data_IF_696925766851
#
_entry.id   IF_696925766851
#
_cell.length_a   1.000
_cell.length_b   1.000
_cell.length_c   1.000
_cell.angle_alpha   90.00
_cell.angle_beta   90.00
_cell.angle_gamma   90.00
#
_symmetry.space_group_name_H-M   'P 1'
#
loop_
_entity.id
_entity.type
_entity.pdbx_description
1 polymer ?
#
# COMPACT_ATOMS: atom_id res chain seq x y z
N UNK A 1 11.72 7.25 -5.44
CA UNK A 1 11.50 5.94 -5.95
C UNK A 1 9.69 5.49 -5.66
N UNK A 2 8.48 5.28 -6.14
CA UNK A 2 7.40 4.86 -5.64
C UNK A 2 7.36 3.33 -6.44
N UNK A 3 6.92 2.92 -5.19
CA UNK A 3 6.38 1.37 -5.62
C UNK A 3 4.77 1.03 -5.08
N UNK A 4 4.69 0.17 -5.56
CA UNK A 4 2.90 -0.26 -5.15
C UNK A 4 3.03 -1.81 -5.58
N UNK A 5 2.86 -2.18 -4.01
CA UNK A 5 3.07 -3.87 -3.77
C UNK A 5 1.66 -4.18 -2.75
N UNK A 6 1.27 -5.46 -3.75
CA UNK A 6 -0.26 -6.37 -3.46
C UNK A 6 -0.01 -6.92 -3.90
N UNK A 7 -0.68 -7.79 -2.83
CA UNK A 7 -1.06 -9.45 -2.55
C UNK A 7 -1.69 -9.90 -4.23
N UNK A 8 -0.84 -9.98 -5.15
CA UNK A 8 -1.50 -10.47 -6.85
C UNK A 8 -0.03 -10.79 -7.45
N UNK A 9 -0.61 -11.22 -8.17
CA UNK A 9 0.45 -12.32 -9.28
C UNK A 9 0.83 -10.91 -10.02
N UNK A 10 1.64 -11.33 -11.04
CA UNK A 10 2.95 -10.46 -12.04
C UNK A 10 1.83 -10.13 -12.72
N UNK A 11 1.01 -11.33 -14.02
CA UNK A 11 -0.01 -10.57 -14.78
C UNK A 11 -1.07 -9.74 -14.34
N UNK A 12 -1.33 -10.03 -12.94
CA UNK A 12 -2.40 -8.91 -12.80
C UNK A 12 -1.97 -7.51 -12.66
N UNK A 13 -1.04 -7.75 -12.06
CA UNK A 13 -0.16 -6.06 -11.13
C UNK A 13 0.22 -5.70 -12.88
N UNK A 14 1.04 -6.67 -13.74
CA UNK A 14 1.21 -5.83 -14.99
C UNK A 14 -0.31 -5.13 -15.81
N UNK A 15 -1.20 -5.81 -15.77
CA UNK A 15 -2.66 -4.96 -16.17
C UNK A 15 -2.88 -4.10 -16.18
N UNK A 16 -3.06 -4.37 -14.62
CA UNK A 16 -3.54 -2.69 -13.31
C UNK A 16 -2.36 -1.79 -13.46
N UNK A 17 -1.07 -1.90 -14.18
CA UNK A 17 -0.32 -0.76 -14.58
C UNK A 17 -0.60 -0.43 -15.38
N UNK A 18 -0.62 -1.27 -16.17
CA UNK A 18 -0.83 -0.75 -17.85
C UNK A 18 -2.28 0.37 -17.77
N UNK A 19 -3.11 -0.75 -17.27
CA UNK A 19 -4.75 0.39 -16.89
C UNK A 19 -4.76 2.14 -16.32
N UNK A 20 -3.76 2.10 -15.97
CA UNK A 20 -3.59 3.20 -15.02
C UNK A 20 -3.03 3.88 -15.62
N UNK A 21 -1.95 3.57 -16.72
CA UNK A 21 -0.86 4.41 -17.11
C UNK A 21 -0.01 4.91 -16.63
N UNK A 22 0.85 4.32 -15.35
CA UNK A 22 1.37 4.29 -14.53
C UNK A 22 3.16 4.39 -14.38
N UNK A 23 3.66 4.71 -15.24
CA UNK A 23 5.12 4.46 -15.69
C UNK A 23 6.74 4.96 -14.74
N UNK A 24 5.80 5.36 -14.02
CA UNK A 24 6.93 6.20 -13.04
C UNK A 24 6.55 5.01 -11.37
N UNK A 25 5.91 4.47 -11.36
CA UNK A 25 5.57 3.52 -10.29
C UNK A 25 6.05 2.02 -10.00
N UNK A 26 7.03 1.34 -9.77
CA UNK A 26 7.37 -0.07 -9.86
C UNK A 26 6.36 -0.55 -9.05
N UNK A 27 5.49 -1.54 -9.94
CA UNK A 27 4.61 -2.81 -9.04
C UNK A 27 5.33 -3.57 -8.67
N UNK A 28 4.91 -4.56 -7.22
CA UNK A 28 5.54 -5.28 -7.00
C UNK A 28 4.42 -6.71 -6.58
N UNK A 29 4.14 -7.46 -7.25
CA UNK A 29 3.43 -8.81 -6.91
C UNK A 29 4.02 -9.27 -5.54
N UNK A 30 3.45 -9.14 -4.75
CA UNK A 30 3.25 -10.13 -3.48
C UNK A 30 2.37 -11.30 -3.61
N UNK A 31 2.56 -12.15 -4.47
CA UNK A 31 1.48 -13.18 -4.92
C UNK A 31 1.16 -14.11 -3.62
N UNK A 32 2.56 -14.48 -3.36
CA UNK A 32 2.61 -15.14 -1.69
C UNK A 32 1.98 -14.49 -0.46
N UNK A 33 2.20 -13.44 -0.71
CA UNK A 33 1.70 -12.68 1.00
C UNK A 33 2.53 -12.67 1.30
N UNK A 34 3.99 -12.99 1.50
CA UNK A 34 5.50 -12.76 2.43
C UNK A 34 5.64 -11.98 3.03
N UNK A 35 5.42 -10.52 1.87
CA UNK A 35 5.70 -9.36 2.47
C UNK A 35 4.60 -8.85 3.56
N UNK A 36 3.55 -8.87 3.06
CA UNK A 36 2.43 -7.83 3.43
C UNK A 36 2.14 -8.85 4.90
N UNK A 37 2.43 -10.51 4.96
CA UNK A 37 2.37 -10.34 6.26
C UNK A 37 3.52 -10.31 7.46
N UNK A 38 5.07 -9.91 6.22
CA UNK A 38 5.77 -9.69 7.34
C UNK A 38 5.22 -8.12 7.51
N UNK A 39 5.06 -6.98 7.02
CA UNK A 39 4.69 -5.92 7.76
C UNK A 39 3.53 -6.30 8.51
N UNK A 40 2.63 -6.84 9.03
CA UNK A 40 1.39 -7.50 9.90
C UNK A 40 0.05 -6.65 8.77
N UNK A 41 0.32 -6.32 7.89
CA UNK A 41 -1.09 -5.67 6.80
C UNK A 41 -1.72 -6.84 6.24
N UNK A 42 -1.41 -8.58 6.42
CA UNK A 42 -2.47 -9.64 6.20
C UNK A 42 -3.93 -9.56 6.83
N UNK A 43 -4.50 -9.56 5.54
CA UNK A 43 -5.94 -10.06 6.20
C UNK A 43 -6.50 -10.72 5.47
N UNK A 44 -7.83 -11.00 5.99
CA UNK A 44 -8.86 -12.09 5.21
C UNK A 44 -9.73 -11.01 4.53
N UNK A 45 -10.18 -11.25 2.98
CA UNK A 45 -11.25 -11.21 2.57
C UNK A 45 -12.48 -11.78 2.03
N UNK A 46 -12.41 -12.87 2.43
CA UNK A 46 -13.42 -13.98 2.41
C UNK A 46 -14.83 -13.72 1.90
N UNK A 47 -15.00 -12.46 2.70
CA UNK A 47 -16.33 -12.35 2.48
C UNK A 47 -16.59 -11.62 0.73
N UNK A 48 -15.89 -11.29 0.35
CA UNK A 48 -15.75 -10.79 -0.92
C UNK A 48 -15.20 -11.54 -1.97
N UNK A 49 -14.95 -12.88 -1.42
CA UNK A 49 -14.34 -13.91 -2.13
C UNK A 49 -12.62 -14.02 -2.61
N UNK A 50 -11.80 -13.25 -2.08
CA UNK A 50 -11.01 -12.44 -2.74
C UNK A 50 -9.64 -13.43 -1.72
N UNK A 51 -9.91 -14.23 -0.59
CA UNK A 51 -9.05 -14.53 0.13
C UNK A 51 -8.34 -13.96 0.48
N UNK A 52 -7.28 -14.13 0.70
CA UNK A 52 -5.93 -13.57 1.68
C UNK A 52 -5.81 -11.96 0.91
N UNK A 53 -5.62 -10.70 1.73
CA UNK A 53 -4.94 -9.57 0.99
C UNK A 53 -4.64 -8.82 1.89
N UNK A 54 -3.79 -7.44 1.06
CA UNK A 54 -2.81 -6.72 2.20
C UNK A 54 -3.89 -5.59 2.65
N UNK A 55 -4.10 -5.01 4.21
CA UNK A 55 -4.96 -4.11 4.32
C UNK A 55 -3.94 -2.54 3.86
N UNK A 56 -5.04 -1.30 3.55
CA UNK A 56 -4.37 -0.41 3.12
C UNK A 56 -3.41 0.30 4.22
N UNK A 57 -2.45 0.20 3.63
CA UNK A 57 -1.39 1.24 4.33
C UNK A 57 -0.03 2.32 3.56
N UNK A 58 0.39 3.47 3.74
CA UNK A 58 1.57 3.45 2.89
C UNK A 58 2.72 4.34 3.99
N UNK A 59 3.62 4.36 3.39
CA UNK A 59 5.14 4.47 4.31
C UNK A 59 5.98 5.11 3.38
N UNK A 60 6.74 5.80 4.37
CA UNK A 60 8.13 6.57 3.82
C UNK A 60 9.00 6.09 3.96
N UNK A 61 10.00 5.42 3.61
CA UNK A 61 11.23 4.73 3.40
C UNK A 61 12.32 5.23 3.34
N UNK A 62 13.33 6.01 4.39
CA UNK A 62 14.49 6.70 4.04
C UNK A 62 15.93 5.52 4.64
N UNK A 63 16.78 5.60 3.68
CA UNK A 63 17.97 4.57 3.71
C UNK A 63 17.21 3.50 4.21
N UNK A 64 16.58 2.59 4.13
CA UNK A 64 16.19 1.26 4.67
C UNK A 64 15.70 1.53 6.06
N UNK A 65 14.99 2.73 6.34
CA UNK A 65 14.02 2.78 8.16
C UNK A 65 12.55 3.32 7.43
N UNK A 66 11.72 2.63 7.76
CA UNK A 66 10.59 3.65 8.06
C UNK A 66 10.42 4.69 8.81
N UNK A 67 10.26 5.68 8.05
CA UNK A 67 9.89 7.21 8.73
C UNK A 67 9.06 7.32 9.16
N UNK A 68 7.98 6.89 8.26
CA UNK A 68 6.08 7.29 8.53
C UNK A 68 5.78 6.42 7.99
N UNK A 69 4.27 6.33 8.70
CA UNK A 69 3.58 4.65 8.14
C UNK A 69 2.44 5.67 8.67
N UNK A 70 1.73 5.26 7.35
CA UNK A 70 -0.14 5.55 7.45
C UNK A 70 -0.97 4.35 7.40
N UNK A 71 -1.46 4.08 8.06
CA UNK A 71 -2.70 2.79 7.86
C UNK A 71 -3.66 3.32 8.16
N UNK A 72 -4.73 2.59 7.42
CA UNK A 72 -6.48 3.18 7.31
C UNK A 72 -7.09 2.57 8.55
N UNK A 73 -7.86 3.06 9.76
CA UNK A 73 -8.40 2.27 10.54
C UNK A 73 -9.02 1.07 10.73
N UNK A 74 -9.05 0.14 11.43
CA UNK A 74 -9.82 -0.77 11.79
C UNK A 74 -9.92 -2.21 11.22
N UNK A 75 -8.38 -2.31 11.19
CA UNK A 75 -7.42 -3.68 10.29
C UNK A 75 -8.06 -4.71 10.88
N UNK A 76 -8.50 -5.36 10.19
CA UNK A 76 -9.20 -6.79 10.61
C UNK A 76 -9.82 -7.42 9.61
N UNK A 77 -9.89 -8.70 9.33
CA UNK A 77 -10.10 -9.96 8.77
C UNK A 77 -11.62 -9.83 8.25
N UNK A 78 -12.22 -9.91 6.86
CA UNK A 78 -13.79 -9.75 6.73
C UNK A 78 -14.58 -8.51 6.94
N UNK A 79 -13.39 -7.22 7.02
CA UNK A 79 -14.00 -5.85 7.40
C UNK A 79 -15.39 -5.20 6.55
N UNK A 80 -16.50 -4.71 6.71
CA UNK A 80 -17.31 -4.57 6.06
C UNK A 80 -17.31 -3.22 4.98
N UNK A 81 -15.99 -2.31 5.52
CA UNK A 81 -15.61 -1.16 4.71
C UNK A 81 -14.67 -1.15 4.32
N UNK A 82 -14.08 -0.33 3.52
CA UNK A 82 -12.77 -0.16 2.60
C UNK A 82 -12.16 1.12 3.17
N UNK A 83 -11.96 1.51 3.92
CA UNK A 83 -11.25 2.88 4.26
C UNK A 83 -10.13 3.25 3.72
N UNK A 84 -10.05 4.57 2.94
CA UNK A 84 -9.66 5.01 2.42
C UNK A 84 -9.62 6.65 3.12
N UNK A 85 -8.78 7.02 3.48
CA UNK A 85 -8.48 8.52 4.00
C UNK A 85 -6.93 8.72 4.35
N UNK A 86 -6.67 8.22 5.45
CA UNK A 86 -5.08 7.91 5.47
C UNK A 86 -3.97 7.51 5.04
N UNK A 87 -4.15 7.54 3.94
CA UNK A 87 -3.33 6.44 3.14
C UNK A 87 -3.39 7.45 1.94
N UNK A 88 -4.55 8.74 1.48
CA UNK A 88 -4.29 9.08 0.47
C UNK A 88 -3.26 9.58 -0.37
N UNK A 89 -3.11 10.02 -1.27
CA UNK A 89 -1.80 10.71 -2.05
C UNK A 89 -1.67 12.12 -1.62
N UNK A 90 -2.47 12.51 -1.04
CA UNK A 90 -2.73 14.11 -0.57
C UNK A 90 -2.47 14.02 0.92
N UNK A 91 -2.51 13.12 1.95
CA UNK A 91 -1.67 13.16 3.07
C UNK A 91 -0.31 12.40 2.86
N UNK A 92 0.05 11.56 2.42
CA UNK A 92 1.35 11.81 2.08
C UNK A 92 2.13 12.56 1.53
N UNK A 93 1.75 13.21 0.30
CA UNK A 93 2.52 14.48 0.27
C UNK A 93 2.85 15.86 1.18
N UNK A 94 1.25 15.88 1.66
CA UNK A 94 1.46 16.86 2.38
C UNK A 94 2.79 16.74 3.64
N UNK A 95 3.08 15.37 4.06
CA UNK A 95 4.00 15.16 4.71
C UNK A 95 5.23 15.00 4.11
N UNK A 96 5.49 15.01 2.91
CA UNK A 96 6.89 15.20 2.56
C UNK A 96 6.94 16.62 2.32
N UNK A 97 5.72 17.22 1.80
CA UNK A 97 5.79 19.18 1.49
C UNK A 97 6.34 19.30 2.51
N UNK A 98 6.07 19.19 3.63
CA UNK A 98 6.42 19.78 5.19
C UNK A 98 7.82 19.42 5.44
N UNK A 99 8.40 18.29 5.16
CA UNK A 99 9.68 17.36 5.49
C UNK A 99 11.00 18.17 5.06
N UNK A 100 10.47 18.58 3.34
CA UNK A 100 11.40 18.97 2.45
C UNK A 100 10.93 21.22 2.92
N UNK A 101 9.98 21.14 3.40
CA UNK A 101 10.15 22.80 4.23
C UNK A 101 10.71 22.98 5.32
N UNK A 102 10.52 21.89 6.55
CA UNK A 102 11.80 21.84 7.00
C UNK A 102 13.21 21.86 7.40
N UNK A 103 13.77 21.53 6.33
CA UNK A 103 15.15 21.28 5.59
C UNK A 103 15.78 22.35 5.39
N UNK A 104 14.70 23.00 4.68
CA UNK A 104 15.48 24.36 4.03
C UNK A 104 14.88 25.43 4.80
#
# INVERSE_FOLDING_TARGET
AVYCVSVNDTFVMNAWAKSLGADNITFIPDGSAEFTEGMGMLVAKDNLGFGKRSWRYAMVVNDGVVEKFFEEPGRSDNFEEDPYGETTPENVLEYLTEKVANIG
#
